data_IF_640960433341
#
_entry.id   IF_640960433341
#
_cell.length_a   1.000
_cell.length_b   1.000
_cell.length_c   1.000
_cell.angle_alpha   90.00
_cell.angle_beta   90.00
_cell.angle_gamma   90.00
#
_symmetry.space_group_name_H-M   'P 1'
#
loop_
_entity.id
_entity.type
_entity.pdbx_description
1 polymer ?
#
# COMPACT_ATOMS: atom_id res chain seq x y z
N UNK A 1 0.10 36.44 -5.18
CA UNK A 1 1.01 36.50 -5.16
C UNK A 1 2.36 34.96 -5.46
N UNK A 2 2.58 35.19 -6.40
CA UNK A 2 3.22 34.35 -7.28
C UNK A 2 4.68 33.52 -6.55
N UNK A 3 3.99 32.07 -6.02
CA UNK A 3 5.22 31.37 -5.82
C UNK A 3 5.67 30.57 -7.11
N UNK A 4 7.44 30.19 -6.60
CA UNK A 4 8.02 30.06 -7.78
C UNK A 4 7.82 27.98 -8.09
N UNK A 5 7.72 28.02 -9.72
CA UNK A 5 7.24 26.42 -10.21
C UNK A 5 8.95 25.19 -9.68
N UNK A 6 9.90 25.81 -8.63
CA UNK A 6 10.83 24.81 -8.67
C UNK A 6 9.91 23.64 -6.96
N UNK A 7 8.89 23.98 -6.67
CA UNK A 7 8.51 23.60 -5.32
C UNK A 7 7.49 22.31 -5.59
N UNK A 8 6.78 21.60 -7.35
CA UNK A 8 6.14 20.79 -7.66
C UNK A 8 6.43 19.49 -7.16
N UNK A 9 7.41 19.12 -7.55
CA UNK A 9 8.28 17.95 -7.47
C UNK A 9 8.59 17.44 -5.91
N UNK A 10 8.14 17.25 -5.10
CA UNK A 10 8.57 16.87 -3.38
C UNK A 10 7.01 17.05 -2.94
N UNK A 11 5.88 17.26 -3.08
CA UNK A 11 4.79 17.18 -2.21
C UNK A 11 3.44 16.26 -3.07
N UNK A 12 3.72 14.70 -2.67
CA UNK A 12 3.04 13.74 -3.00
C UNK A 12 3.36 12.87 -2.04
N UNK A 13 3.80 12.70 -1.07
CA UNK A 13 4.14 11.73 -0.41
C UNK A 13 3.39 11.63 1.08
N UNK A 14 1.91 11.32 1.15
CA UNK A 14 1.50 11.36 2.23
C UNK A 14 1.87 9.72 2.34
N UNK A 15 2.43 9.86 4.21
CA UNK A 15 2.93 8.32 4.91
C UNK A 15 1.18 8.16 5.43
N UNK A 16 0.99 6.97 4.70
CA UNK A 16 -0.04 6.15 4.94
C UNK A 16 0.48 4.96 4.82
N UNK A 17 1.20 4.47 6.22
CA UNK A 17 1.74 2.65 6.22
C UNK A 17 0.56 1.88 6.53
N UNK A 18 0.05 1.15 5.44
CA UNK A 18 -1.46 0.48 5.94
C UNK A 18 -0.93 -0.63 6.02
N UNK A 19 -0.22 -1.13 7.28
CA UNK A 19 -0.26 -2.73 7.41
C UNK A 19 -1.40 -3.60 7.17
N UNK A 20 -2.37 -4.07 6.76
CA UNK A 20 -2.84 -5.09 6.74
C UNK A 20 -2.60 -6.10 7.51
N UNK A 21 -3.80 -6.35 8.30
CA UNK A 21 -3.64 -7.45 9.33
C UNK A 21 -4.45 -8.68 8.68
N UNK A 22 -3.89 -9.75 8.29
CA UNK A 22 -4.39 -10.72 7.76
C UNK A 22 -3.28 -12.15 8.20
N UNK A 23 -4.11 -12.72 9.14
CA UNK A 23 -3.45 -14.61 9.44
C UNK A 23 -3.76 -14.82 7.87
N UNK A 24 -3.10 -15.19 6.70
CA UNK A 24 -3.63 -15.50 5.78
C UNK A 24 -2.20 -16.18 5.68
N UNK A 25 -2.37 -17.51 5.79
CA UNK A 25 -0.50 -18.52 5.27
C UNK A 25 -0.77 -19.00 4.21
N UNK A 26 -0.43 -17.93 3.43
CA UNK A 26 0.57 -17.61 2.36
C UNK A 26 1.94 -17.57 2.33
N UNK A 27 3.06 -18.27 2.41
CA UNK A 27 4.12 -17.69 1.57
C UNK A 27 4.51 -15.89 0.46
N UNK A 28 3.84 -15.97 0.37
CA UNK A 28 3.71 -14.54 -0.38
C UNK A 28 2.98 -13.71 -0.26
N UNK A 29 3.55 -12.15 0.40
CA UNK A 29 2.53 -10.66 0.08
C UNK A 29 3.29 -9.82 0.75
N UNK A 30 3.27 -8.85 -0.40
CA UNK A 30 2.87 -7.05 -0.19
C UNK A 30 4.18 -6.66 0.70
N UNK A 31 4.46 -5.80 -0.29
CA UNK A 31 5.54 -4.26 -0.01
C UNK A 31 5.11 -3.36 -0.69
N UNK A 32 5.33 -1.95 0.10
CA UNK A 32 5.24 -0.54 -0.55
C UNK A 32 6.52 -0.12 -0.12
N UNK A 33 6.75 0.78 -1.37
CA UNK A 33 8.28 0.97 -1.83
C UNK A 33 8.59 2.56 -1.53
N UNK A 34 9.15 3.38 -0.10
CA UNK A 34 9.98 4.31 -0.24
C UNK A 34 11.03 3.98 -1.42
N UNK A 35 11.75 5.09 -1.79
CA UNK A 35 12.80 5.08 -2.77
C UNK A 35 14.41 4.93 -2.35
N UNK A 36 15.19 4.28 -3.07
CA UNK A 36 16.71 4.63 -3.07
C UNK A 36 17.32 3.87 -1.82
N UNK A 37 17.50 2.70 -1.73
CA UNK A 37 19.21 2.08 -2.36
C UNK A 37 19.10 1.03 -1.38
N UNK A 38 19.93 0.45 -2.40
CA UNK A 38 20.52 -1.15 -2.04
C UNK A 38 19.40 -2.50 -1.28
N UNK A 39 19.63 -3.28 -1.96
CA UNK A 39 18.78 -4.63 -1.73
C UNK A 39 19.77 -5.33 -0.58
N UNK A 40 19.74 -4.81 1.10
CA UNK A 40 19.98 -6.17 1.57
C UNK A 40 18.66 -6.43 2.48
N UNK A 41 18.45 -7.56 2.87
CA UNK A 41 17.81 -8.55 3.60
C UNK A 41 16.66 -7.69 3.99
N UNK A 42 15.64 -7.63 3.46
CA UNK A 42 13.99 -6.94 3.73
C UNK A 42 13.49 -7.27 5.30
N UNK A 43 14.27 -8.60 5.19
CA UNK A 43 13.79 -9.20 6.86
C UNK A 43 14.25 -8.39 7.81
N UNK A 44 15.47 -7.56 7.72
CA UNK A 44 16.59 -7.75 9.31
C UNK A 44 16.80 -6.17 9.48
N UNK A 45 15.68 -5.24 9.04
CA UNK A 45 15.51 -3.81 9.45
C UNK A 45 14.79 -3.66 10.55
N UNK A 46 15.27 -3.19 12.28
CA UNK A 46 14.59 -2.92 12.99
C UNK A 46 13.57 -2.42 12.97
N UNK A 47 12.76 -2.84 13.87
CA UNK A 47 11.01 -2.46 14.05
C UNK A 47 11.05 -2.10 15.16
N UNK A 48 10.01 -1.05 15.72
CA UNK A 48 9.41 -1.03 17.47
C UNK A 48 8.08 -1.08 16.88
N UNK A 49 7.17 -1.96 17.89
CA UNK A 49 5.99 -2.52 17.80
C UNK A 49 5.42 -2.34 19.42
N UNK A 50 4.54 -2.07 19.43
CA UNK A 50 3.40 -1.49 20.33
C UNK A 50 2.33 -2.72 20.52
N UNK A 51 1.76 -3.48 21.42
CA UNK A 51 1.12 -3.87 21.42
C UNK A 51 0.29 -3.74 22.71
N UNK A 52 -0.99 -4.03 22.67
CA UNK A 52 -2.74 -3.79 23.63
C UNK A 52 -1.87 -3.48 25.02
N UNK A 53 -1.02 -4.67 25.37
CA UNK A 53 -0.21 -4.41 26.84
C UNK A 53 0.71 -2.94 26.90
N UNK A 54 0.97 -2.32 26.30
CA UNK A 54 1.71 -0.60 26.08
C UNK A 54 2.88 -1.44 25.84
N UNK A 55 3.47 -2.24 25.96
CA UNK A 55 4.90 -3.11 26.18
C UNK A 55 5.57 -2.76 24.65
N UNK A 56 6.90 -1.82 24.48
CA UNK A 56 7.24 -1.52 23.49
C UNK A 56 8.07 -2.88 22.69
N UNK A 57 7.84 -3.29 21.69
CA UNK A 57 8.71 -4.42 21.73
C UNK A 57 10.04 -4.33 20.00
N UNK A 58 10.93 -4.82 20.16
CA UNK A 58 11.90 -4.82 18.93
C UNK A 58 11.44 -6.21 18.03
N UNK A 59 11.56 -6.01 17.00
CA UNK A 59 11.10 -7.01 16.24
C UNK A 59 12.02 -6.68 14.92
N UNK A 60 12.00 -7.67 13.60
CA UNK A 60 11.80 -7.18 12.58
C UNK A 60 10.74 -7.29 11.42
N UNK A 61 10.76 -7.18 10.25
CA UNK A 61 9.46 -6.95 9.30
C UNK A 61 9.28 -8.62 9.50
N UNK A 62 9.83 -9.15 9.86
CA UNK A 62 9.65 -10.69 9.72
C UNK A 62 8.84 -10.83 10.67
N UNK A 63 9.35 -10.84 11.97
CA UNK A 63 8.61 -11.32 13.03
C UNK A 63 7.13 -10.46 13.29
N UNK A 64 6.81 -9.31 12.58
CA UNK A 64 5.51 -8.59 12.57
C UNK A 64 4.80 -9.13 11.46
N UNK A 65 5.07 -10.01 10.31
CA UNK A 65 4.05 -10.67 10.06
C UNK A 65 4.39 -12.38 10.55
N UNK A 66 5.04 -12.78 11.26
CA UNK A 66 4.80 -13.93 12.10
C UNK A 66 3.86 -13.73 13.17
N UNK A 67 3.32 -12.32 13.86
CA UNK A 67 2.53 -12.23 14.74
C UNK A 67 1.52 -11.48 14.23
N UNK A 68 1.54 -11.27 13.12
CA UNK A 68 -0.02 -10.54 12.34
C UNK A 68 -0.61 -12.49 12.18
N UNK A 69 0.36 -12.96 11.38
CA UNK A 69 -0.26 -14.48 11.18
C UNK A 69 -0.76 -14.99 12.22
N UNK A 70 -0.51 -15.09 13.46
CA UNK A 70 -0.92 -15.32 14.56
C UNK A 70 -2.09 -14.63 15.63
N UNK A 71 -2.50 -13.60 15.12
CA UNK A 71 -3.55 -12.44 15.49
C UNK A 71 -3.00 -11.80 16.20
N UNK A 72 -1.84 -11.62 16.28
CA UNK A 72 -1.35 -10.52 17.31
C UNK A 72 -1.60 -9.15 16.92
N UNK A 73 -2.48 -8.38 17.13
CA UNK A 73 -2.64 -7.08 17.16
C UNK A 73 -1.50 -6.06 17.57
N UNK A 74 -1.21 -5.22 17.02
CA UNK A 74 0.36 -4.44 17.29
C UNK A 74 0.21 -2.89 16.93
N UNK A 75 0.83 -1.97 17.03
CA UNK A 75 0.99 -0.44 16.31
C UNK A 75 2.68 -0.91 15.97
N UNK A 76 2.72 0.02 14.79
CA UNK A 76 4.25 0.15 14.47
C UNK A 76 5.12 1.54 14.62
N UNK A 77 5.49 1.66 16.10
CA UNK A 77 6.01 2.60 16.31
C UNK A 77 7.00 3.47 16.28
N UNK A 78 7.85 2.70 15.03
CA UNK A 78 9.48 2.70 14.76
C UNK A 78 9.70 4.62 14.62
N UNK A 79 8.86 5.40 14.49
CA UNK A 79 9.09 7.33 14.16
C UNK A 79 8.75 7.36 14.98
N UNK A 80 8.03 7.46 15.68
CA UNK A 80 7.13 8.07 17.15
C UNK A 80 7.74 7.39 18.65
N UNK A 81 8.73 6.26 18.60
CA UNK A 81 9.21 5.97 19.64
C UNK A 81 9.35 6.29 20.77
N UNK A 82 9.94 7.55 20.50
CA UNK A 82 10.32 8.61 21.65
C UNK A 82 9.08 9.15 22.02
N UNK A 83 7.70 9.16 21.90
CA UNK A 83 6.84 8.93 22.91
C UNK A 83 6.32 8.24 24.06
N UNK A 84 6.78 6.77 23.80
CA UNK A 84 6.58 6.15 24.54
C UNK A 84 7.36 5.57 25.34
N UNK A 85 8.93 5.97 25.72
CA UNK A 85 9.98 5.55 25.90
C UNK A 85 10.51 7.18 26.70
N UNK A 86 10.70 6.50 28.52
CA UNK A 86 11.44 8.18 29.06
C UNK A 86 13.09 8.44 28.33
N UNK A 87 13.38 9.92 28.20
CA UNK A 87 14.33 9.83 27.73
C UNK A 87 15.76 9.87 28.52
N UNK A 88 15.15 9.71 29.90
CA UNK A 88 16.50 9.59 30.87
C UNK A 88 16.64 8.29 30.62
N UNK A 89 15.69 7.36 30.45
CA UNK A 89 16.32 5.25 30.42
C UNK A 89 17.25 5.08 29.99
N UNK A 90 17.72 4.05 30.12
CA UNK A 90 18.64 2.95 29.89
C UNK A 90 18.44 2.48 28.24
N UNK A 91 17.00 2.05 27.56
CA UNK A 91 16.03 1.69 26.82
C UNK A 91 16.12 2.50 25.75
N UNK A 92 16.14 4.08 26.55
CA UNK A 92 15.71 5.13 25.58
C UNK A 92 17.61 5.51 24.61
N UNK A 93 18.38 5.45 25.31
CA UNK A 93 19.72 5.49 24.56
C UNK A 93 19.78 4.44 23.75
N UNK A 94 20.02 3.22 24.56
CA UNK A 94 19.98 1.98 23.28
C UNK A 94 19.01 1.73 21.82
N UNK A 95 17.85 2.47 22.09
CA UNK A 95 17.04 2.11 21.22
C UNK A 95 17.43 3.60 20.04
N UNK A 96 17.72 4.66 20.16
CA UNK A 96 18.04 5.79 20.04
C UNK A 96 19.64 5.25 18.84
N UNK A 97 20.71 4.02 19.69
CA UNK A 97 21.70 4.24 19.08
C UNK A 97 21.15 3.18 18.13
N UNK A 98 20.21 2.04 18.00
CA UNK A 98 19.71 0.67 16.92
C UNK A 98 19.63 1.83 16.10
N UNK A 99 18.26 2.50 16.04
CA UNK A 99 17.53 3.52 15.31
C UNK A 99 18.71 4.06 14.38
N UNK A 100 19.44 4.92 15.00
CA UNK A 100 20.71 5.41 14.24
C UNK A 100 21.46 5.19 13.86
N UNK A 101 22.10 4.31 13.85
CA UNK A 101 22.93 3.13 13.51
C UNK A 101 22.28 2.95 11.92
N UNK A 102 21.32 1.96 12.35
CA UNK A 102 20.59 1.91 11.01
C UNK A 102 20.50 2.39 9.76
N UNK A 103 20.19 4.05 10.43
CA UNK A 103 19.40 5.06 9.76
C UNK A 103 20.85 5.68 9.17
N UNK A 104 21.83 5.78 9.95
CA UNK A 104 23.59 6.14 9.30
C UNK A 104 24.02 5.26 8.53
N UNK A 105 23.81 4.47 8.22
CA UNK A 105 24.22 3.49 7.27
C UNK A 105 25.82 3.40 8.08
N UNK A 106 26.18 3.28 9.18
CA UNK A 106 28.01 3.50 9.21
C UNK A 106 27.95 2.22 9.64
N UNK A 107 28.27 0.52 8.97
CA UNK A 107 28.46 0.14 9.16
C UNK A 107 29.91 -0.44 9.15
N UNK A 108 30.79 -0.13 10.61
CA UNK A 108 31.75 -0.79 11.25
C UNK A 108 31.83 -1.80 12.79
N UNK A 109 31.84 -2.92 12.53
CA UNK A 109 32.20 -3.64 13.50
C UNK A 109 31.35 -3.59 14.87
N UNK A 110 29.87 -3.29 15.05
CA UNK A 110 29.24 -2.99 15.83
C UNK A 110 28.30 -4.51 16.17
N UNK A 111 29.02 -5.79 16.67
CA UNK A 111 28.58 -6.80 17.33
C UNK A 111 27.53 -6.45 18.50
N UNK A 112 26.43 -5.82 18.64
CA UNK A 112 25.81 -5.81 19.56
C UNK A 112 25.40 -7.07 19.85
N UNK A 113 25.21 -7.33 21.54
CA UNK A 113 24.61 -8.40 22.58
C UNK A 113 23.45 -7.97 22.79
N UNK A 114 22.21 -8.74 22.40
CA UNK A 114 20.80 -8.47 22.23
C UNK A 114 20.40 -8.92 23.86
N UNK A 115 21.44 -9.41 24.67
CA UNK A 115 20.79 -10.02 25.93
C UNK A 115 20.75 -9.09 27.14
N UNK A 116 21.15 -7.88 26.56
CA UNK A 116 20.95 -6.43 27.90
C UNK A 116 19.73 -6.32 28.05
N UNK A 117 18.74 -5.94 27.26
CA UNK A 117 17.28 -5.63 26.80
C UNK A 117 16.62 -5.98 27.60
N UNK A 118 16.65 -6.55 28.28
CA UNK A 118 15.20 -7.09 29.32
C UNK A 118 14.86 -6.12 30.43
N UNK A 119 14.01 -4.73 30.17
CA UNK A 119 13.38 -4.25 31.24
C UNK A 119 12.19 -4.69 31.06
N UNK A 120 11.18 -4.51 32.24
CA UNK A 120 9.46 -4.37 32.52
C UNK A 120 9.11 -3.65 31.29
N UNK A 121 9.51 -2.68 30.46
CA UNK A 121 8.66 -1.97 29.10
C UNK A 121 9.23 -2.14 27.97
N UNK A 122 10.71 -3.09 27.70
CA UNK A 122 10.54 -3.18 26.34
C UNK A 122 11.27 -4.94 26.53
N UNK A 123 10.79 -5.71 25.16
CA UNK A 123 10.87 -7.16 25.07
C UNK A 123 11.74 -7.01 23.52
N UNK A 124 11.89 -8.31 23.10
CA UNK A 124 12.85 -8.73 22.29
C UNK A 124 12.53 -9.80 21.73
N UNK A 125 11.56 -9.63 20.64
CA UNK A 125 11.08 -11.45 20.33
C UNK A 125 12.62 -12.33 19.78
N UNK A 126 12.66 -13.07 20.65
CA UNK A 126 13.57 -13.78 20.22
C UNK A 126 13.23 -14.55 19.25
N UNK A 127 13.80 -14.90 17.90
CA UNK A 127 14.22 -15.12 16.11
C UNK A 127 13.37 -16.55 16.32
N UNK A 128 12.03 -16.96 16.30
CA UNK A 128 11.50 -18.35 16.14
C UNK A 128 11.12 -18.54 14.79
N UNK A 129 12.53 -19.68 14.95
CA UNK A 129 12.08 -20.77 13.82
C UNK A 129 10.65 -21.00 13.53
N UNK A 130 10.54 -20.80 12.12
CA UNK A 130 9.39 -21.11 11.13
C UNK A 130 8.14 -19.36 10.78
N UNK A 131 9.52 -18.43 11.21
CA UNK A 131 8.71 -17.19 10.60
C UNK A 131 8.54 -17.37 8.82
N UNK A 132 7.37 -16.90 8.02
CA UNK A 132 6.77 -16.78 6.51
C UNK A 132 8.49 -16.50 5.98
N UNK A 133 8.65 -17.08 5.38
CA UNK A 133 9.92 -16.49 4.37
C UNK A 133 8.72 -15.23 3.09
N UNK A 134 9.61 -13.90 3.40
CA UNK A 134 9.57 -12.93 2.75
C UNK A 134 9.80 -12.86 1.74
N UNK A 135 9.24 -12.87 0.37
CA UNK A 135 9.76 -13.12 -1.06
C UNK A 135 10.48 -11.47 -1.20
N UNK A 136 12.00 -11.51 -1.50
CA UNK A 136 12.68 -11.20 -2.22
C UNK A 136 12.85 -10.68 -3.55
N UNK A 137 11.73 -9.23 -3.63
CA UNK A 137 11.99 -8.96 -5.06
C UNK A 137 13.38 -8.03 -5.56
N UNK A 138 14.08 -8.31 -6.70
CA UNK A 138 15.11 -7.50 -6.68
C UNK A 138 14.25 -6.51 -8.48
N UNK A 139 14.46 -5.01 -7.37
CA UNK A 139 14.32 -4.33 -8.31
C UNK A 139 15.32 -4.28 -9.26
N UNK A 140 15.02 -3.78 -11.02
CA UNK A 140 16.13 -3.25 -11.46
C UNK A 140 16.72 -1.97 -11.20
N UNK A 141 18.03 -2.22 -10.59
CA UNK A 141 18.48 -1.04 -10.08
C UNK A 141 19.60 -0.49 -11.30
N UNK A 142 19.52 -0.86 -12.21
CA UNK A 142 20.35 -0.08 -13.68
C UNK A 142 19.35 0.58 -14.49
N UNK A 143 19.49 1.86 -14.69
CA UNK A 143 18.86 2.64 -15.45
C UNK A 143 18.45 2.19 -16.79
N UNK A 144 19.06 1.23 -17.23
CA UNK A 144 19.06 0.36 -18.39
C UNK A 144 17.81 -0.25 -18.62
N UNK A 145 17.31 -0.58 -17.47
CA UNK A 145 16.27 -1.57 -17.22
C UNK A 145 14.73 -0.54 -17.03
N UNK A 146 14.60 0.49 -16.11
CA UNK A 146 13.82 1.24 -16.24
C UNK A 146 13.62 2.66 -16.87
N UNK A 147 11.76 2.65 -17.45
CA UNK A 147 11.44 3.16 -18.44
C UNK A 147 11.73 4.39 -18.02
N UNK A 148 12.96 5.05 -17.72
CA UNK A 148 12.18 6.73 -17.69
C UNK A 148 12.05 7.58 -18.56
N UNK A 149 12.78 7.76 -19.63
CA UNK A 149 12.27 9.00 -20.72
C UNK A 149 10.54 8.44 -21.29
N UNK A 150 10.19 7.50 -20.74
CA UNK A 150 8.70 6.63 -21.06
C UNK A 150 7.71 7.66 -19.78
N UNK A 151 8.56 7.40 -18.59
CA UNK A 151 7.80 8.09 -17.48
C UNK A 151 8.13 9.40 -17.36
N UNK A 152 8.73 10.46 -17.84
CA UNK A 152 9.17 11.42 -17.84
C UNK A 152 8.51 12.44 -18.57
N UNK A 153 8.00 11.48 -19.76
CA UNK A 153 6.99 11.86 -20.72
C UNK A 153 6.08 12.00 -20.37
N UNK A 154 5.27 10.96 -19.59
CA UNK A 154 3.77 11.00 -18.42
C UNK A 154 3.71 11.97 -17.86
N UNK A 155 4.37 12.32 -16.71
CA UNK A 155 4.58 13.12 -15.46
C UNK A 155 4.29 14.32 -16.52
N UNK A 156 5.21 14.99 -18.07
CA UNK A 156 4.53 16.01 -18.37
C UNK A 156 3.46 16.23 -18.49
N UNK A 157 2.38 14.99 -18.86
CA UNK A 157 1.05 15.50 -19.24
C UNK A 157 0.29 15.36 -18.25
N UNK A 158 0.61 15.05 -17.16
CA UNK A 158 -0.80 15.28 -15.49
C UNK A 158 -1.39 16.33 -15.74
N UNK A 159 -2.41 16.02 -15.57
CA UNK A 159 -3.50 17.41 -16.00
C UNK A 159 -3.85 17.52 -14.45
N UNK A 160 -3.44 18.42 -14.02
CA UNK A 160 -3.26 19.18 -12.15
C UNK A 160 -4.67 19.46 -12.30
N UNK A 161 -5.19 20.55 -13.37
CA UNK A 161 -6.72 20.90 -13.35
C UNK A 161 -7.57 19.86 -13.20
N UNK A 162 -7.82 18.97 -14.36
CA UNK A 162 -8.72 17.23 -14.28
C UNK A 162 -8.66 16.88 -12.47
N UNK A 163 -7.31 16.68 -11.95
CA UNK A 163 -7.05 16.49 -10.46
C UNK A 163 -8.08 17.08 -9.99
N UNK A 164 -8.35 18.52 -9.60
CA UNK A 164 -8.58 19.32 -9.11
C UNK A 164 -10.23 19.18 -9.18
N UNK A 165 -10.67 19.60 -10.70
CA UNK A 165 -11.95 19.05 -10.80
C UNK A 165 -12.48 17.86 -10.26
N UNK A 166 -11.85 16.42 -10.35
CA UNK A 166 -12.18 15.21 -9.95
C UNK A 166 -12.31 15.43 -7.99
N UNK A 167 -11.40 16.04 -7.60
CA UNK A 167 -11.26 15.98 -5.82
C UNK A 167 -12.22 17.30 -5.27
N UNK A 168 -12.88 18.03 -6.46
CA UNK A 168 -13.54 19.07 -5.97
C UNK A 168 -15.25 18.29 -6.00
N UNK A 169 -15.01 17.65 -7.12
CA UNK A 169 -16.42 16.34 -6.86
C UNK A 169 -16.74 15.43 -5.55
N UNK A 170 -15.37 15.56 -5.56
CA UNK A 170 -15.42 13.67 -4.43
C UNK A 170 -15.68 14.77 -2.69
N UNK A 171 -15.06 15.84 -3.08
CA UNK A 171 -15.69 16.56 -1.56
C UNK A 171 -16.71 17.72 -1.46
N UNK A 172 -17.25 17.43 -2.58
CA UNK A 172 -18.84 17.92 -3.04
C UNK A 172 -19.94 17.11 -2.41
N UNK A 173 -19.62 15.55 -2.42
CA UNK A 173 -20.13 14.63 -1.47
C UNK A 173 -20.42 15.48 0.05
N UNK A 174 -21.58 14.72 0.56
CA UNK A 174 -21.60 15.32 2.02
C UNK A 174 -20.65 14.11 2.61
N UNK A 175 -20.41 13.31 2.56
CA UNK A 175 -19.32 12.11 2.89
C UNK A 175 -19.82 11.27 1.98
N UNK A 176 -18.52 10.41 1.95
CA UNK A 176 -18.11 9.09 1.36
C UNK A 176 -17.96 7.92 2.26
N UNK A 177 -19.07 8.40 3.49
CA UNK A 177 -19.33 7.24 4.26
C UNK A 177 -19.37 5.80 3.88
N UNK A 178 -19.11 4.35 4.18
CA UNK A 178 -19.47 3.42 3.05
C UNK A 178 -20.83 3.27 3.83
N UNK A 179 -21.24 3.34 4.76
CA UNK A 179 -22.52 2.88 5.19
C UNK A 179 -23.72 3.67 4.42
N UNK A 180 -23.32 4.82 4.08
CA UNK A 180 -24.24 6.05 3.85
C UNK A 180 -24.67 5.76 1.89
N UNK A 181 -25.84 6.38 2.00
CA UNK A 181 -26.20 7.06 0.29
C UNK A 181 -25.02 7.29 -0.33
N UNK A 182 -24.16 8.32 0.40
CA UNK A 182 -23.27 9.43 -0.53
C UNK A 182 -22.01 8.71 -0.56
N UNK A 183 -21.56 7.57 0.46
CA UNK A 183 -20.65 6.76 -0.20
C UNK A 183 -20.89 5.70 -1.46
N UNK A 184 -21.97 5.23 -1.63
CA UNK A 184 -22.59 4.58 -2.52
C UNK A 184 -22.18 5.40 -3.90
N UNK A 185 -23.39 6.25 -4.07
CA UNK A 185 -23.25 7.75 -4.76
C UNK A 185 -21.84 7.86 -5.20
N UNK A 186 -20.61 8.05 -4.13
CA UNK A 186 -19.20 8.68 -4.89
C UNK A 186 -18.62 7.61 -5.45
N UNK A 187 -18.93 5.87 -5.29
CA UNK A 187 -17.80 4.87 -5.43
C UNK A 187 -18.87 5.00 -6.92
N UNK A 188 -19.58 4.76 -7.35
CA UNK A 188 -20.92 5.12 -8.40
C UNK A 188 -19.88 5.98 -9.71
N UNK A 189 -19.78 7.30 -8.65
CA UNK A 189 -19.40 8.26 -9.59
C UNK A 189 -17.86 7.70 -10.01
N UNK A 190 -17.11 7.19 -9.28
CA UNK A 190 -15.79 6.94 -10.03
C UNK A 190 -15.87 5.61 -10.92
N UNK A 191 -17.00 4.64 -10.46
CA UNK A 191 -17.03 3.57 -11.43
C UNK A 191 -17.35 4.22 -12.68
N UNK A 192 -18.01 5.40 -12.95
CA UNK A 192 -18.36 6.36 -14.24
C UNK A 192 -17.02 6.15 -14.92
N UNK A 193 -16.36 7.44 -13.95
CA UNK A 193 -15.05 7.65 -14.56
C UNK A 193 -13.88 5.97 -15.16
N UNK A 194 -14.12 5.59 -14.64
CA UNK A 194 -13.13 4.18 -14.96
C UNK A 194 -14.05 3.62 -16.44
N UNK A 195 -15.03 3.50 -16.34
CA UNK A 195 -16.47 2.89 -17.49
C UNK A 195 -15.63 3.83 -18.29
N UNK A 196 -15.74 5.21 -18.42
CA UNK A 196 -15.36 5.94 -19.42
C UNK A 196 -13.85 5.83 -19.96
N UNK A 197 -12.77 5.50 -19.30
CA UNK A 197 -11.58 5.65 -19.30
C UNK A 197 -11.72 3.84 -20.16
N UNK A 198 -12.59 3.16 -20.31
CA UNK A 198 -12.74 1.44 -20.63
C UNK A 198 -13.17 1.09 -21.81
N UNK A 199 -14.02 2.20 -22.45
CA UNK A 199 -14.80 2.25 -23.41
C UNK A 199 -13.74 2.30 -24.53
N UNK A 200 -12.57 3.06 -24.75
CA UNK A 200 -11.26 3.45 -25.33
C UNK A 200 -10.76 1.79 -25.93
N UNK A 201 -10.71 0.77 -25.09
CA UNK A 201 -10.50 -0.20 -25.34
C UNK A 201 -10.59 -1.84 -24.81
N UNK A 202 -12.13 -2.28 -24.66
CA UNK A 202 -13.11 -3.07 -24.05
C UNK A 202 -12.68 -4.54 -23.94
N UNK A 203 -11.09 -5.27 -24.86
CA UNK A 203 -10.98 -5.98 -24.66
C UNK A 203 -9.70 -5.84 -24.31
N UNK A 204 -9.00 -4.99 -23.86
CA UNK A 204 -7.51 -5.01 -23.53
C UNK A 204 -8.17 -4.13 -21.34
N UNK A 205 -9.37 -4.04 -21.36
CA UNK A 205 -9.71 -3.03 -19.97
C UNK A 205 -11.01 -3.97 -19.64
N UNK A 206 -11.30 -4.13 -18.54
CA UNK A 206 -12.29 -4.67 -17.51
C UNK A 206 -12.41 -3.89 -16.58
N UNK A 207 -13.45 -3.17 -16.06
CA UNK A 207 -13.87 -2.40 -14.83
C UNK A 207 -15.10 -3.14 -14.35
N UNK A 208 -14.46 -3.44 -12.42
CA UNK A 208 -15.55 -4.82 -12.07
C UNK A 208 -16.02 -3.98 -10.69
N UNK A 209 -17.04 -4.12 -10.50
CA UNK A 209 -17.65 -3.56 -8.80
C UNK A 209 -17.80 -5.03 -8.05
N UNK A 210 -16.88 -4.61 -7.13
CA UNK A 210 -16.99 -5.91 -5.91
C UNK A 210 -17.77 -5.48 -5.07
N UNK A 211 -18.61 -6.29 -4.83
CA UNK A 211 -20.26 -6.03 -4.02
C UNK A 211 -19.43 -6.77 -2.41
N UNK A 212 -19.62 -5.73 -1.33
CA UNK A 212 -19.44 -6.14 0.25
C UNK A 212 -20.58 -6.91 0.45
N UNK A 213 -21.26 -7.44 1.15
CA UNK A 213 -22.42 -7.80 2.10
C UNK A 213 -22.93 -6.92 3.32
N UNK A 214 -21.88 -6.53 3.88
CA UNK A 214 -22.57 -5.83 4.87
C UNK A 214 -22.52 -4.56 5.06
N UNK A 215 -22.30 -3.87 3.97
CA UNK A 215 -22.08 -2.44 3.51
C UNK A 215 -22.56 -2.30 1.57
N UNK A 216 -23.29 -0.94 1.26
CA UNK A 216 -23.41 -0.59 0.16
C UNK A 216 -22.62 -0.22 -0.65
N UNK A 217 -21.80 0.33 -0.15
CA UNK A 217 -20.38 1.06 -1.37
C UNK A 217 -19.88 -0.28 -1.65
N UNK A 218 -19.68 -0.31 -3.09
CA UNK A 218 -18.69 -1.44 -3.35
C UNK A 218 -16.96 -0.90 -3.25
N UNK A 219 -16.56 -1.67 -3.95
CA UNK A 219 -14.91 -1.66 -3.98
C UNK A 219 -14.68 -1.91 -5.18
N UNK A 220 -13.82 -1.15 -6.30
CA UNK A 220 -14.22 -0.92 -7.32
C UNK A 220 -12.84 -1.26 -8.26
N UNK A 221 -12.24 -2.30 -9.46
CA UNK A 221 -11.44 -2.73 -9.49
C UNK A 221 -11.28 -2.27 -11.53
N UNK A 222 -10.23 -1.26 -11.72
CA UNK A 222 -10.00 -1.61 -13.29
C UNK A 222 -8.76 -2.69 -13.34
N UNK A 223 -8.94 -3.80 -14.32
CA UNK A 223 -7.89 -4.46 -14.75
C UNK A 223 -7.73 -3.98 -16.02
N UNK A 224 -6.08 -3.99 -16.32
CA UNK A 224 -5.73 -3.56 -17.56
C UNK A 224 -4.94 -5.34 -17.76
N UNK A 225 -5.78 -5.91 -18.61
CA UNK A 225 -4.91 -7.23 -19.54
C UNK A 225 -3.11 -7.09 -19.81
N UNK A 226 -2.46 -7.98 -18.84
CA UNK A 226 -1.45 -7.97 -19.04
C UNK A 226 -0.88 -8.77 -20.50
N UNK A 227 -0.05 -8.39 -21.47
CA UNK A 227 0.45 -9.38 -22.81
C UNK A 227 1.63 -9.75 -22.50
N UNK A 228 1.65 -11.04 -21.39
CA UNK A 228 3.22 -11.85 -21.02
C UNK A 228 4.40 -12.05 -22.81
N UNK A 229 5.27 -11.83 -22.87
CA UNK A 229 6.21 -12.10 -24.16
C UNK A 229 6.04 -13.91 -23.54
N UNK A 230 5.85 -14.70 -24.00
CA UNK A 230 6.00 -16.21 -24.34
C UNK A 230 7.36 -16.51 -24.40
N UNK A 231 8.20 -16.39 -23.11
CA UNK A 231 9.67 -16.80 -23.28
C UNK A 231 9.06 -18.14 -22.17
N UNK A 232 8.53 -19.13 -22.41
CA UNK A 232 8.27 -20.49 -22.15
C UNK A 232 9.01 -21.07 -22.96
N UNK A 233 10.10 -21.50 -23.13
CA UNK A 233 11.55 -22.67 -23.40
C UNK A 233 11.28 -23.78 -22.56
N UNK A 234 10.05 -23.66 -21.37
CA UNK A 234 10.00 -24.80 -20.61
C UNK A 234 9.04 -25.85 -21.39
N UNK A 235 9.87 -26.79 -21.79
CA UNK A 235 9.36 -28.01 -22.52
C UNK A 235 8.61 -29.22 -21.53
N UNK A 236 7.87 -28.75 -20.45
CA UNK A 236 7.75 -29.17 -19.17
C UNK A 236 5.96 -29.29 -19.38
N UNK A 237 5.24 -30.68 -19.86
CA UNK A 237 4.13 -30.61 -20.28
C UNK A 237 3.10 -30.32 -18.64
N UNK A 238 3.42 -29.92 -17.67
CA UNK A 238 2.16 -29.76 -16.64
C UNK A 238 0.97 -28.42 -17.38
N UNK A 239 -0.25 -29.21 -17.95
CA UNK A 239 -1.05 -28.29 -18.29
C UNK A 239 -2.23 -27.39 -17.04
N UNK A 240 -1.37 -26.75 -16.49
CA UNK A 240 -1.88 -25.51 -15.86
C UNK A 240 -1.18 -24.07 -15.89
N UNK A 241 -1.92 -23.43 -16.96
CA UNK A 241 -1.44 -21.43 -17.38
C UNK A 241 -0.88 -21.06 -16.14
N UNK A 242 0.06 -21.07 -15.60
CA UNK A 242 0.75 -20.32 -15.00
C UNK A 242 0.19 -19.04 -14.53
N UNK A 243 -0.58 -18.69 -13.41
CA UNK A 243 -1.66 -17.23 -13.38
C UNK A 243 -0.23 -15.87 -13.52
N UNK A 244 -0.55 -15.58 -14.63
CA UNK A 244 -0.55 -13.96 -14.68
C UNK A 244 -0.26 -12.86 -13.45
N UNK A 245 1.07 -12.78 -12.81
CA UNK A 245 1.21 -12.01 -12.36
C UNK A 245 0.30 -10.59 -12.17
N UNK A 246 0.09 -9.96 -11.05
CA UNK A 246 -0.62 -8.78 -10.55
C UNK A 246 0.46 -7.92 -10.42
N UNK A 247 -0.18 -6.52 -10.73
CA UNK A 247 0.61 -5.41 -10.10
C UNK A 247 -0.69 -4.86 -9.48
N UNK A 248 -0.93 -4.03 -8.69
CA UNK A 248 -2.16 -3.40 -8.12
C UNK A 248 -1.54 -2.12 -7.56
N UNK A 249 -2.28 -1.20 -7.97
CA UNK A 249 -2.31 0.10 -7.10
C UNK A 249 -3.49 0.72 -6.89
N UNK A 250 -3.41 1.05 -5.33
CA UNK A 250 -4.96 1.11 -4.48
C UNK A 250 -4.80 2.44 -4.08
N UNK A 251 -6.17 2.81 -3.75
CA UNK A 251 -6.84 3.58 -2.84
C UNK A 251 -7.69 3.44 -2.10
N UNK A 252 -8.44 4.17 -1.20
CA UNK A 252 -9.98 4.23 -0.86
C UNK A 252 -10.76 5.44 -0.85
N UNK A 253 -12.03 5.09 -1.45
CA UNK A 253 -12.81 5.82 -1.30
C UNK A 253 -13.90 6.45 -0.18
N UNK A 254 -13.62 5.90 0.77
CA UNK A 254 -14.51 6.27 1.57
C UNK A 254 -13.89 7.29 2.85
N UNK A 255 -14.32 8.32 3.37
CA UNK A 255 -14.21 9.25 4.40
C UNK A 255 -15.45 8.96 5.65
N UNK A 256 -14.55 9.30 6.46
CA UNK A 256 -15.18 9.72 7.78
C UNK A 256 -15.32 10.57 9.01
N UNK A 257 -16.30 11.29 9.31
CA UNK A 257 -16.28 11.88 10.86
C UNK A 257 -16.26 11.02 11.79
N UNK A 258 -15.13 10.70 12.59
CA UNK A 258 -15.51 10.19 13.60
C UNK A 258 -16.08 10.47 14.79
N UNK A 259 -16.57 11.82 14.97
CA UNK A 259 -17.33 12.16 16.37
C UNK A 259 -18.62 11.55 15.62
N UNK A 260 -19.56 11.76 14.68
CA UNK A 260 -21.18 11.43 14.26
C UNK A 260 -20.67 10.72 12.80
N UNK A 261 -20.34 9.62 12.50
CA UNK A 261 -19.93 9.19 10.71
C UNK A 261 -21.19 9.69 10.34
N UNK A 262 -22.31 9.26 10.38
CA UNK A 262 -23.91 9.65 10.04
C UNK A 262 -24.15 11.14 9.64
N UNK A 263 -23.82 11.67 10.67
CA UNK A 263 -24.56 12.69 10.86
C UNK A 263 -23.89 14.46 10.37
N UNK A 264 -22.67 14.02 10.67
CA UNK A 264 -21.53 15.17 10.32
C UNK A 264 -20.91 14.96 8.69
N UNK A 265 -20.17 16.25 7.66
CA UNK A 265 -19.48 16.18 6.99
C UNK A 265 -18.35 15.54 6.87
N UNK A 266 -18.18 15.22 5.70
CA UNK A 266 -16.32 15.00 5.92
C UNK A 266 -16.15 14.83 4.10
N UNK A 267 -15.87 15.53 4.42
CA UNK A 267 -15.62 15.93 2.75
C UNK A 267 -14.43 15.13 2.15
N UNK A 268 -13.39 14.58 2.88
CA UNK A 268 -11.97 13.84 2.89
C UNK A 268 -11.30 14.14 1.92
N UNK A 269 -10.84 15.12 1.52
CA UNK A 269 -10.02 15.70 0.39
C UNK A 269 -8.75 15.75 0.43
N UNK A 270 -7.66 15.54 1.54
CA UNK A 270 -6.66 14.74 1.92
C UNK A 270 -6.79 13.10 2.12
N UNK A 271 -7.59 12.86 2.90
CA UNK A 271 -7.76 11.46 3.14
C UNK A 271 -9.42 11.04 2.72
N UNK A 272 -9.60 10.66 1.55
CA UNK A 272 -8.08 9.38 0.54
C UNK A 272 -8.66 10.43 -0.57
N UNK A 273 -9.18 11.60 -0.61
CA UNK A 273 -9.55 12.17 -2.09
C UNK A 273 -8.73 12.33 -2.84
N UNK A 274 -7.56 12.84 -2.48
CA UNK A 274 -6.24 13.17 -2.72
C UNK A 274 -5.67 11.73 -3.68
N UNK A 275 -5.73 10.54 -2.86
CA UNK A 275 -5.13 9.43 -3.64
C UNK A 275 -5.99 8.50 -4.27
N UNK A 276 -7.40 8.72 -4.57
CA UNK A 276 -8.24 8.33 -5.32
C UNK A 276 -7.88 9.69 -6.48
N UNK A 277 -8.04 10.46 -6.55
CA UNK A 277 -7.48 11.30 -7.74
C UNK A 277 -6.20 11.16 -8.52
N UNK A 278 -5.05 10.94 -8.21
CA UNK A 278 -4.11 10.44 -8.38
C UNK A 278 -3.87 9.12 -9.04
N UNK A 279 -4.46 8.07 -8.27
CA UNK A 279 -4.78 7.11 -9.04
C UNK A 279 -5.55 6.94 -10.48
N UNK A 280 -6.30 7.78 -10.51
CA UNK A 280 -7.74 8.31 -11.64
C UNK A 280 -6.51 8.77 -13.06
N UNK A 281 -5.73 9.65 -12.49
CA UNK A 281 -4.89 10.40 -13.38
C UNK A 281 -3.99 9.68 -13.61
N UNK A 282 -3.54 8.72 -12.95
CA UNK A 282 -2.14 7.73 -13.55
C UNK A 282 -2.66 6.52 -14.31
N UNK A 283 -4.04 6.23 -14.08
CA UNK A 283 -4.63 5.28 -14.97
C UNK A 283 -5.12 6.36 -15.96
N UNK A 284 -5.71 7.03 -16.27
CA UNK A 284 -5.74 8.02 -17.67
C UNK A 284 -4.62 8.39 -18.62
N UNK A 285 -3.54 8.37 -17.87
CA UNK A 285 -2.28 8.87 -18.67
C UNK A 285 -1.73 7.09 -19.32
N UNK A 286 -1.53 5.83 -18.64
CA UNK A 286 -1.90 4.76 -18.77
C UNK A 286 -2.73 4.99 -19.95
N UNK A 287 -4.08 4.72 -20.17
CA UNK A 287 -5.12 4.58 -21.09
C UNK A 287 -4.62 5.64 -22.27
N UNK A 288 -4.90 6.82 -22.43
CA UNK A 288 -4.48 7.65 -22.96
C UNK A 288 -2.74 7.79 -23.65
N UNK A 289 -2.39 6.97 -23.56
CA UNK A 289 -1.07 6.71 -24.21
C UNK A 289 -0.42 4.88 -24.99
N UNK A 290 -2.04 4.12 -24.44
CA UNK A 290 -2.41 3.04 -24.57
C UNK A 290 -1.06 2.55 -24.63
N UNK A 291 -0.57 2.09 -23.22
CA UNK A 291 0.30 1.36 -22.60
C UNK A 291 -0.11 0.00 -22.85
N UNK A 292 0.50 -0.28 -22.80
CA UNK A 292 0.68 -2.33 -22.50
C UNK A 292 1.84 -2.82 -21.49
N UNK A 293 1.66 -4.26 -20.49
CA UNK A 293 2.16 -4.60 -19.77
C UNK A 293 2.53 -6.08 -19.93
N UNK A 294 3.63 -6.17 -19.48
CA UNK A 294 3.50 -7.90 -19.03
C UNK A 294 2.39 -8.89 -18.50
N UNK A 295 2.60 -7.97 -17.02
CA UNK A 295 1.77 -8.59 -16.36
C UNK A 295 0.64 -7.66 -16.53
N UNK A 296 -0.71 -8.33 -15.52
CA UNK A 296 -1.93 -7.71 -15.17
C UNK A 296 -1.62 -6.34 -14.44
N UNK A 297 -2.14 -5.29 -15.09
CA UNK A 297 -1.99 -4.27 -14.16
C UNK A 297 -3.61 -3.73 -13.51
N UNK A 298 -3.94 -3.39 -11.89
CA UNK A 298 -5.06 -2.97 -11.40
C UNK A 298 -5.17 -1.96 -10.67
N UNK A 299 -5.89 -1.22 -11.21
CA UNK A 299 -6.25 -0.28 -10.13
C UNK A 299 -7.67 -0.39 -8.92
N UNK A 300 -7.08 -0.47 -8.11
CA UNK A 300 -8.03 -0.85 -6.87
C UNK A 300 -8.67 0.18 -6.32
N UNK A 301 -10.28 0.78 -6.09
CA UNK A 301 -10.60 1.49 -5.21
C UNK A 301 -11.13 1.08 -4.29
N UNK A 302 -11.00 1.09 -2.82
CA UNK A 302 -11.48 0.01 -1.90
C UNK A 302 -12.90 1.08 -1.18
N UNK A 303 -13.75 0.28 -0.70
CA UNK A 303 -14.71 0.59 0.46
C UNK A 303 -13.96 0.52 1.53
N UNK A 304 -14.69 1.29 2.50
CA UNK A 304 -14.81 0.81 3.91
C UNK A 304 -12.89 0.91 4.56
N UNK A 305 -12.38 1.26 4.72
CA UNK A 305 -10.98 1.72 4.69
C UNK A 305 -11.16 1.85 6.34
N UNK A 306 -12.11 2.93 6.77
CA UNK A 306 -12.27 3.90 7.51
C UNK A 306 -13.06 2.91 8.42
N UNK A 307 -13.39 1.71 7.82
CA UNK A 307 -14.19 0.97 8.96
C UNK A 307 -13.30 -0.46 9.31
N UNK A 308 -12.14 0.11 9.29
CA UNK A 308 -11.12 -0.92 9.49
C UNK A 308 -10.72 -2.09 8.69
N UNK A 309 -10.36 -1.66 7.13
CA UNK A 309 -9.40 -1.94 6.04
C UNK A 309 -10.84 -3.14 5.72
N UNK A 310 -12.14 -3.26 5.61
CA UNK A 310 -12.76 -4.13 5.42
C UNK A 310 -13.26 -4.11 3.57
N UNK A 311 -13.02 -3.42 2.88
CA UNK A 311 -13.28 -3.71 1.66
C UNK A 311 -11.96 -4.18 0.96
N UNK A 312 -10.80 -4.02 1.14
CA UNK A 312 -9.54 -4.61 0.95
C UNK A 312 -9.36 -5.77 1.34
N UNK A 313 -9.66 -6.47 2.59
CA UNK A 313 -9.77 -7.56 3.01
C UNK A 313 -10.38 -8.44 2.54
N UNK A 314 -11.81 -7.71 1.64
CA UNK A 314 -12.84 -8.67 1.20
C UNK A 314 -11.98 -9.13 -0.15
N UNK A 315 -11.39 -8.40 -0.86
CA UNK A 315 -10.63 -8.44 -2.10
C UNK A 315 -9.56 -9.42 -2.08
N UNK A 316 -8.47 -8.72 -1.02
CA UNK A 316 -7.00 -9.88 -0.83
C UNK A 316 -7.40 -11.21 -0.18
N UNK A 317 -8.75 -11.51 0.21
CA UNK A 317 -9.93 -12.54 0.70
C UNK A 317 -9.78 -13.77 -0.56
N UNK A 318 -10.50 -13.35 -1.49
CA UNK A 318 -10.84 -13.57 -2.41
C UNK A 318 -10.29 -13.78 -3.74
N UNK A 319 -8.95 -12.77 -3.86
CA UNK A 319 -7.78 -13.26 -4.78
C UNK A 319 -7.07 -14.55 -3.90
N UNK A 320 -7.18 -14.44 -2.78
CA UNK A 320 -6.01 -15.69 -2.47
C UNK A 320 -7.21 -17.09 -2.11
N UNK A 321 -8.59 -17.16 -2.27
CA UNK A 321 -9.61 -18.28 -2.74
C UNK A 321 -8.95 -18.41 -3.49
N UNK A 322 -8.72 -17.48 -4.75
CA UNK A 322 -8.81 -18.00 -5.89
C UNK A 322 -7.35 -18.03 -6.88
N UNK A 323 -6.44 -18.13 -5.61
CA UNK A 323 -4.98 -17.97 -5.77
C UNK A 323 -4.58 -17.15 -7.01
N UNK A 324 -4.69 -15.92 -6.76
CA UNK A 324 -3.84 -15.32 -7.35
C UNK A 324 -2.92 -14.58 -7.31
N UNK A 325 -1.48 -14.63 -8.07
CA UNK A 325 -0.80 -14.20 -7.99
C UNK A 325 -0.41 -12.84 -7.90
N UNK A 326 0.02 -12.13 -6.89
CA UNK A 326 0.50 -10.66 -6.52
C UNK A 326 1.49 -10.36 -6.31
N UNK A 327 2.25 -9.18 -7.52
CA UNK A 327 3.73 -9.69 -6.95
C UNK A 327 3.98 -8.21 -6.27
N UNK A 328 3.42 -7.36 -6.88
CA UNK A 328 3.11 -5.84 -6.33
C UNK A 328 2.23 -4.97 -5.49
N UNK A 329 1.72 -4.74 -4.24
CA UNK A 329 0.64 -3.29 -4.87
C UNK A 329 1.68 -2.30 -3.66
N UNK A 330 1.20 -1.19 -4.31
CA UNK A 330 1.22 0.22 -4.12
C UNK A 330 0.41 0.81 -3.87
N UNK A 331 0.20 1.49 -2.37
CA UNK A 331 -0.99 2.02 -1.64
C UNK A 331 -1.13 3.70 -1.76
N UNK A 332 -1.58 4.58 -1.90
CA UNK A 332 -1.76 5.67 -1.71
C UNK A 332 -2.65 6.15 -0.46
#
# INVERSE_FOLDING_TARGET
>A
MLFPKSIVGSLLISSCSVYANLNLGINEQIFLLDHQDHIEQVGSEPRLIMTNSEEVTLVTEQDKLGLKLNGVTFKDVTNYWEEFIDSETDDFLQISKILNHYKQKEFENYQFSIESLSSNKFNILEDKKGSPILPVYEYPIDNSSFHFKKVDKLINKIDTEKMYSDLSVLTGFYSRYYKSNYGLESALWVYGELLALATDNAKLYNVTLFEHEDFPQPSIIFKILGNPVSNSTSNDHTNESEPIPKIVVGCHLDSINLIMPNFLKAPGADDNGSGVVTVLEALRLIVKNNLTFENDVEFHFYAAEEGGLLGSAEVMKDYKDANAKISLIIFH
#
